data_IF_767357544364
#
_entry.id   IF_767357544364
#
_cell.length_a   1.000
_cell.length_b   1.000
_cell.length_c   1.000
_cell.angle_alpha   90.00
_cell.angle_beta   90.00
_cell.angle_gamma   90.00
#
_symmetry.space_group_name_H-M   'P 1'
#
loop_
_entity.id
_entity.type
_entity.pdbx_description
1 polymer ?
#
# COMPACT_ATOMS: atom_id res chain seq x y z
N UNK A 1 16.75 -7.30 -17.51
CA UNK A 1 17.34 -7.88 -19.25
C UNK A 1 17.95 -9.11 -19.34
N UNK A 2 18.63 -9.53 -17.67
CA UNK A 2 19.35 -10.38 -17.65
C UNK A 2 18.63 -12.06 -17.21
N UNK A 3 17.70 -12.27 -16.00
CA UNK A 3 16.94 -12.74 -15.85
C UNK A 3 16.14 -13.47 -16.68
N UNK A 4 15.19 -13.01 -17.51
CA UNK A 4 14.92 -13.73 -18.37
C UNK A 4 15.35 -14.45 -19.40
N UNK A 5 16.13 -14.29 -19.87
CA UNK A 5 16.97 -14.70 -20.76
C UNK A 5 17.41 -16.08 -20.08
N UNK A 6 17.62 -16.62 -19.09
CA UNK A 6 18.16 -18.20 -18.54
C UNK A 6 17.03 -18.94 -18.18
N UNK A 7 15.85 -18.82 -18.18
CA UNK A 7 14.62 -19.67 -18.16
C UNK A 7 14.45 -20.71 -19.51
N UNK A 8 15.00 -20.11 -19.99
CA UNK A 8 14.12 -20.62 -21.84
C UNK A 8 15.35 -21.94 -22.02
N UNK A 9 16.16 -22.84 -21.45
CA UNK A 9 16.85 -23.67 -21.86
C UNK A 9 16.27 -25.15 -21.20
N UNK A 10 15.24 -25.65 -21.09
CA UNK A 10 14.61 -27.07 -20.60
C UNK A 10 14.02 -27.18 -21.41
N UNK A 11 14.40 -27.33 -22.79
CA UNK A 11 12.89 -28.10 -22.81
C UNK A 11 13.53 -29.32 -23.45
N UNK A 12 13.16 -30.44 -22.14
CA UNK A 12 12.80 -32.13 -22.78
C UNK A 12 12.72 -32.38 -23.59
N UNK A 13 13.14 -32.81 -25.25
CA UNK A 13 12.41 -33.88 -26.00
C UNK A 13 12.55 -35.29 -25.12
N UNK A 14 11.41 -35.60 -25.66
CA UNK A 14 10.56 -36.94 -24.97
C UNK A 14 10.96 -38.10 -26.20
N UNK A 15 11.91 -38.68 -26.54
CA UNK A 15 12.40 -39.74 -26.93
C UNK A 15 11.62 -40.95 -26.62
N UNK A 16 10.69 -41.56 -27.50
CA UNK A 16 9.94 -43.11 -27.40
C UNK A 16 10.98 -43.55 -28.33
N UNK A 17 11.58 -44.55 -27.68
CA UNK A 17 12.71 -45.57 -28.51
C UNK A 17 11.64 -47.09 -28.13
N UNK A 18 11.64 -47.13 -29.42
CA UNK A 18 10.79 -48.75 -29.69
C UNK A 18 11.72 -49.51 -29.79
N UNK A 19 11.61 -50.49 -28.47
CA UNK A 19 12.79 -51.43 -28.08
C UNK A 19 12.41 -52.56 -29.68
N UNK A 20 13.77 -52.85 -30.16
CA UNK A 20 14.04 -54.05 -30.98
C UNK A 20 14.91 -54.56 -30.78
N UNK A 21 14.67 -55.73 -30.00
CA UNK A 21 15.61 -56.90 -29.62
C UNK A 21 16.89 -57.33 -30.52
N UNK A 22 18.34 -57.05 -30.17
CA UNK A 22 19.08 -57.33 -31.36
C UNK A 22 20.36 -57.83 -30.25
N UNK A 23 20.37 -59.14 -29.47
CA UNK A 23 21.75 -59.38 -28.88
C UNK A 23 22.91 -59.82 -29.61
N UNK A 24 23.71 -58.91 -28.98
CA UNK A 24 24.82 -58.89 -28.80
C UNK A 24 25.74 -58.75 -27.71
N UNK A 25 26.62 -59.45 -27.91
CA UNK A 25 27.48 -59.69 -26.58
C UNK A 25 27.92 -57.95 -26.26
N UNK A 26 28.35 -57.65 -25.46
CA UNK A 26 29.17 -56.15 -24.71
C UNK A 26 30.20 -56.97 -24.37
N UNK A 27 31.47 -56.29 -24.21
CA UNK A 27 32.41 -57.03 -23.58
C UNK A 27 32.49 -56.03 -22.26
N UNK A 28 32.44 -56.88 -20.96
CA UNK A 28 32.72 -55.86 -20.14
C UNK A 28 33.72 -55.19 -19.77
N UNK A 29 33.85 -53.97 -19.73
CA UNK A 29 34.72 -53.12 -19.09
C UNK A 29 34.79 -51.65 -19.98
N UNK A 30 33.64 -51.24 -19.54
CA UNK A 30 33.44 -49.61 -19.65
C UNK A 30 32.48 -49.14 -18.75
N UNK A 31 32.89 -48.70 -17.39
CA UNK A 31 31.25 -48.25 -16.13
C UNK A 31 31.96 -46.60 -17.24
N UNK A 32 31.31 -46.29 -17.87
CA UNK A 32 30.91 -44.81 -18.37
C UNK A 32 29.90 -44.16 -16.97
N UNK A 33 31.36 -43.70 -16.51
CA UNK A 33 31.53 -42.35 -15.50
C UNK A 33 29.46 -41.65 -15.77
N UNK A 34 28.30 -42.22 -15.23
CA UNK A 34 27.62 -41.11 -15.34
C UNK A 34 27.95 -39.75 -15.34
N UNK A 35 27.50 -38.70 -16.00
CA UNK A 35 27.81 -36.78 -16.34
C UNK A 35 27.66 -36.41 -14.80
N UNK A 36 28.23 -36.12 -14.40
CA UNK A 36 28.24 -35.28 -12.75
C UNK A 36 26.95 -34.76 -13.06
N UNK A 37 26.28 -34.57 -11.92
CA UNK A 37 24.72 -33.34 -12.28
C UNK A 37 25.75 -31.79 -12.23
N UNK A 38 24.68 -31.49 -13.09
CA UNK A 38 24.96 -29.93 -13.52
C UNK A 38 25.09 -29.56 -11.86
N UNK A 39 26.50 -28.42 -12.06
CA UNK A 39 27.02 -27.60 -10.97
C UNK A 39 25.70 -26.76 -10.69
N UNK A 40 24.89 -27.05 -9.61
CA UNK A 40 23.40 -25.64 -9.34
C UNK A 40 24.60 -24.53 -8.92
N UNK A 41 23.88 -23.92 -9.83
CA UNK A 41 24.41 -22.56 -10.13
C UNK A 41 24.31 -21.46 -8.75
N UNK A 42 24.83 -21.33 -7.79
CA UNK A 42 24.36 -21.09 -6.44
C UNK A 42 24.02 -19.48 -6.52
N UNK A 43 22.74 -19.02 -6.69
CA UNK A 43 22.50 -17.35 -6.77
C UNK A 43 22.78 -17.02 -5.51
N UNK A 44 23.63 -16.21 -5.68
CA UNK A 44 24.16 -15.60 -4.46
C UNK A 44 23.37 -13.80 -4.78
N UNK A 45 22.62 -13.87 -3.88
CA UNK A 45 21.64 -12.10 -3.35
C UNK A 45 22.35 -11.46 -2.45
N UNK A 46 22.88 -10.53 -2.25
CA UNK A 46 22.78 -9.16 -1.43
C UNK A 46 21.55 -9.15 -1.06
N UNK A 47 22.05 -9.05 0.62
CA UNK A 47 20.88 -8.68 1.58
C UNK A 47 19.51 -7.50 1.15
N UNK A 48 20.03 -6.48 0.26
CA UNK A 48 19.34 -5.82 -0.43
C UNK A 48 18.51 -6.26 -1.18
N UNK A 49 19.05 -6.98 -2.12
CA UNK A 49 18.20 -7.83 -3.16
C UNK A 49 17.14 -8.41 -2.25
N UNK A 50 17.84 -9.45 -1.74
CA UNK A 50 16.72 -10.18 -0.58
C UNK A 50 15.81 -10.02 0.09
N UNK A 51 15.68 -8.36 0.46
CA UNK A 51 14.87 -7.57 1.02
C UNK A 51 13.74 -7.45 0.33
N UNK A 52 14.46 -7.03 -1.19
CA UNK A 52 13.37 -6.77 -2.02
C UNK A 52 12.55 -8.38 -2.93
N UNK A 53 13.76 -8.80 -2.94
CA UNK A 53 12.88 -10.39 -3.57
C UNK A 53 11.54 -10.98 -2.08
N UNK A 54 12.24 -11.10 -1.22
CA UNK A 54 10.72 -11.20 -0.06
C UNK A 54 9.16 -10.74 -0.03
N UNK A 55 9.30 -9.16 -0.60
CA UNK A 55 7.72 -8.24 -1.13
C UNK A 55 7.23 -8.69 -3.19
N UNK A 56 8.05 -9.63 -3.54
CA UNK A 56 7.66 -10.43 -4.85
C UNK A 56 6.37 -11.39 -4.91
N UNK A 57 6.25 -12.04 -4.15
CA UNK A 57 4.63 -12.87 -3.81
C UNK A 57 3.37 -11.68 -4.03
N UNK A 58 3.85 -10.65 -3.01
CA UNK A 58 3.18 -9.53 -2.68
C UNK A 58 2.50 -9.05 -3.84
N UNK A 59 3.32 -8.35 -4.89
CA UNK A 59 3.42 -7.51 -6.05
C UNK A 59 2.85 -8.52 -6.96
N UNK A 60 3.55 -9.65 -7.03
CA UNK A 60 2.90 -10.65 -8.26
C UNK A 60 0.79 -10.78 -7.96
N UNK A 61 0.56 -10.76 -6.66
CA UNK A 61 -0.66 -11.04 -5.91
C UNK A 61 -1.89 -9.55 -6.52
N UNK A 62 -1.45 -8.85 -6.14
CA UNK A 62 -1.49 -7.65 -6.74
C UNK A 62 -1.76 -7.33 -8.51
N UNK A 63 -0.85 -7.42 -8.99
CA UNK A 63 -0.68 -7.51 -10.46
C UNK A 63 -1.73 -8.64 -11.15
N UNK A 64 -1.30 -9.56 -10.71
CA UNK A 64 -2.11 -11.22 -11.23
C UNK A 64 -2.95 -11.99 -10.62
N UNK A 65 -3.61 -11.51 -8.95
CA UNK A 65 -4.50 -11.93 -8.99
C UNK A 65 -5.81 -11.43 -9.36
N UNK A 66 -6.77 -12.42 -9.63
CA UNK A 66 -8.31 -12.12 -9.68
C UNK A 66 -8.80 -11.25 -8.39
N UNK A 67 -8.81 -11.99 -7.04
CA UNK A 67 -8.87 -11.78 -5.49
C UNK A 67 -8.55 -10.02 -5.65
N UNK A 68 -6.97 -9.92 -6.18
CA UNK A 68 -7.42 -8.17 -5.76
C UNK A 68 -8.04 -7.40 -6.40
N UNK A 69 -8.16 -8.04 -7.80
CA UNK A 69 -9.60 -7.52 -8.61
C UNK A 69 -10.89 -7.38 -7.89
N UNK A 70 -11.03 -8.71 -7.18
CA UNK A 70 -12.06 -8.33 -6.69
C UNK A 70 -12.53 -7.99 -5.45
N UNK A 71 -11.70 -7.86 -4.82
CA UNK A 71 -11.36 -6.71 -3.32
C UNK A 71 -11.59 -5.60 -3.78
N UNK A 72 -11.13 -4.95 -4.58
CA UNK A 72 -10.87 -3.37 -5.39
C UNK A 72 -12.26 -3.10 -5.58
N UNK A 73 -12.99 -4.02 -6.43
CA UNK A 73 -14.41 -3.97 -6.71
C UNK A 73 -15.14 -3.66 -5.89
N UNK A 74 -14.78 -4.61 -4.59
CA UNK A 74 -15.88 -4.81 -3.72
C UNK A 74 -15.77 -3.69 -2.65
N UNK A 75 -14.50 -2.89 -2.90
CA UNK A 75 -14.04 -2.07 -1.46
C UNK A 75 -15.15 -0.65 -2.28
N UNK A 76 -15.07 -0.37 -3.72
CA UNK A 76 -15.62 0.91 -4.83
C UNK A 76 -17.34 0.34 -4.50
N UNK A 77 -17.63 -0.25 -4.92
CA UNK A 77 -19.15 -0.70 -4.72
C UNK A 77 -19.73 -0.60 -2.95
N UNK A 78 -18.95 -1.29 -2.24
CA UNK A 78 -19.21 -0.59 -0.83
C UNK A 78 -19.73 0.94 -0.71
N UNK A 79 -18.34 1.78 -1.16
CA UNK A 79 -18.30 2.72 -0.99
C UNK A 79 -19.62 3.70 -1.99
N UNK A 80 -19.45 3.19 -3.27
CA UNK A 80 -20.98 3.44 -4.20
C UNK A 80 -22.13 3.43 -3.60
N UNK A 81 -22.44 2.40 -2.44
CA UNK A 81 -23.95 2.17 -1.59
C UNK A 81 -23.48 2.98 -0.50
N UNK A 82 -22.68 3.30 0.25
CA UNK A 82 -22.83 4.44 0.79
C UNK A 82 -23.00 5.63 0.60
N UNK A 83 -22.59 5.91 -0.75
CA UNK A 83 -22.85 7.51 -1.19
C UNK A 83 -24.32 7.28 -1.63
N UNK A 84 -25.21 6.04 -2.26
CA UNK A 84 -26.45 6.07 -2.67
C UNK A 84 -27.33 6.28 -1.31
N UNK A 85 -27.00 5.51 0.07
CA UNK A 85 -27.94 5.81 1.21
C UNK A 85 -27.81 7.44 1.56
N UNK A 86 -26.82 8.33 0.92
CA UNK A 86 -26.31 9.28 1.87
C UNK A 86 -27.59 10.33 1.28
N UNK A 87 -27.26 10.09 -0.14
CA UNK A 87 -27.72 10.76 -1.18
C UNK A 87 -29.27 11.08 -0.80
N UNK A 88 -29.53 9.40 -0.79
CA UNK A 88 -30.90 9.67 -0.72
C UNK A 88 -31.79 9.58 0.82
N UNK A 89 -31.14 10.00 1.81
CA UNK A 89 -31.01 10.48 3.24
C UNK A 89 -30.80 12.16 3.18
N UNK A 90 -30.23 12.17 2.56
CA UNK A 90 -29.96 13.95 1.83
C UNK A 90 -30.97 14.92 1.70
N UNK A 91 -31.92 13.94 0.85
CA UNK A 91 -33.07 14.55 -0.49
C UNK A 91 -34.40 14.82 0.80
N UNK A 92 -34.07 13.66 2.07
CA UNK A 92 -35.72 13.56 2.60
C UNK A 92 -35.15 14.48 3.03
N UNK A 93 -34.19 15.07 4.10
CA UNK A 93 -33.99 16.02 4.92
C UNK A 93 -33.89 17.39 4.08
N UNK A 94 -33.74 18.01 3.06
CA UNK A 94 -33.99 18.46 2.89
C UNK A 94 -35.49 18.76 2.06
N UNK A 95 -35.88 17.73 1.94
CA UNK A 95 -37.94 18.18 1.25
C UNK A 95 -38.28 18.00 2.48
N UNK A 96 -38.00 17.94 3.93
CA UNK A 96 -38.66 18.39 5.23
C UNK A 96 -37.98 19.12 5.91
N UNK A 97 -36.84 19.70 5.74
CA UNK A 97 -36.47 21.63 6.15
C UNK A 97 -37.77 22.26 4.74
N UNK A 98 -37.56 22.56 3.85
CA UNK A 98 -38.64 22.64 3.14
C UNK A 98 -39.78 22.77 3.45
N UNK A 99 -40.71 21.58 3.87
CA UNK A 99 -42.02 21.87 4.59
C UNK A 99 -42.07 22.35 6.10
N UNK A 100 -41.21 22.62 7.10
CA UNK A 100 -40.84 22.99 8.18
C UNK A 100 -40.98 24.42 7.22
N UNK A 101 -41.95 25.47 7.72
CA UNK A 101 -41.92 26.92 7.55
C UNK A 101 -41.25 27.71 8.29
N UNK A 102 -40.20 26.68 9.45
CA UNK A 102 -39.87 27.31 10.50
C UNK A 102 -38.80 27.91 10.42
N UNK A 103 -37.93 28.94 10.28
CA UNK A 103 -36.59 29.50 9.72
C UNK A 103 -35.85 28.95 10.95
N UNK A 104 -35.02 27.77 10.75
CA UNK A 104 -34.04 27.53 11.35
C UNK A 104 -33.00 28.82 12.03
N UNK A 105 -32.89 29.34 12.98
CA UNK A 105 -31.45 30.36 13.26
C UNK A 105 -29.98 29.86 12.10
N UNK A 106 -29.37 31.03 12.05
CA UNK A 106 -27.93 30.67 11.40
C UNK A 106 -27.18 29.70 12.42
N UNK A 107 -26.07 28.30 12.07
CA UNK A 107 -26.40 28.07 11.18
C UNK A 107 -26.59 26.96 11.01
N UNK A 108 -27.61 26.69 11.40
CA UNK A 108 -28.62 25.26 11.67
C UNK A 108 -29.74 24.66 10.70
N UNK A 109 -29.72 25.98 9.25
CA UNK A 109 -30.79 26.14 8.62
C UNK A 109 -30.05 25.30 7.58
N UNK A 110 -28.75 25.05 7.64
CA UNK A 110 -28.04 24.61 6.43
C UNK A 110 -27.51 23.20 6.34
N UNK A 111 -27.66 22.20 5.42
CA UNK A 111 -26.97 20.80 5.46
C UNK A 111 -25.67 20.55 5.02
N UNK A 112 -25.27 20.30 5.40
CA UNK A 112 -23.16 20.81 4.94
C UNK A 112 -23.26 19.94 3.60
N UNK A 113 -22.41 20.10 2.77
CA UNK A 113 -22.35 19.41 1.56
C UNK A 113 -21.92 17.98 1.76
N UNK A 114 -22.24 17.10 1.02
CA UNK A 114 -21.65 15.32 1.35
C UNK A 114 -20.58 15.66 0.69
N UNK A 115 -19.39 15.15 1.01
CA UNK A 115 -18.40 14.51 0.87
C UNK A 115 -17.72 13.07 0.78
N UNK A 116 -17.10 12.52 -0.06
CA UNK A 116 -16.05 11.67 0.60
C UNK A 116 -14.55 11.89 0.39
N UNK A 117 -13.58 11.02 1.21
CA UNK A 117 -11.85 11.62 1.43
C UNK A 117 -12.05 10.07 1.11
N UNK A 118 -10.21 10.46 0.42
CA UNK A 118 -9.90 8.94 0.00
C UNK A 118 -8.06 9.49 0.04
N UNK A 119 -7.57 8.68 0.13
CA UNK A 119 -5.56 8.51 -0.40
C UNK A 119 -6.07 8.45 -1.40
N UNK A 120 -4.59 8.49 -2.18
CA UNK A 120 -4.54 8.58 -3.79
C UNK A 120 -3.34 7.00 -3.73
N UNK A 121 -2.00 6.91 -3.02
CA UNK A 121 -1.27 5.69 -3.28
C UNK A 121 -1.57 4.43 -2.71
N UNK A 122 -1.57 3.88 -3.47
CA UNK A 122 -2.67 2.30 -3.72
C UNK A 122 -4.17 2.38 -3.22
N UNK A 123 -4.61 3.51 -3.33
CA UNK A 123 -6.03 3.35 -3.28
C UNK A 123 -6.50 4.09 -4.52
N UNK A 124 -5.60 5.11 -5.65
CA UNK A 124 -6.11 5.43 -6.65
C UNK A 124 -5.38 5.22 -7.73
N UNK A 125 -4.15 5.40 -7.21
CA UNK A 125 -3.00 4.94 -8.02
C UNK A 125 -1.97 3.77 -7.70
N UNK A 126 -2.04 3.08 -8.96
CA UNK A 126 -1.82 1.27 -8.07
C UNK A 126 -0.13 1.36 -8.55
N UNK A 127 0.68 1.43 -7.65
CA UNK A 127 2.11 1.32 -7.56
C UNK A 127 3.05 -0.04 -8.12
N UNK A 128 2.39 -1.40 -7.77
CA UNK A 128 2.32 -2.60 -7.90
C UNK A 128 4.05 -2.19 -9.28
N UNK A 129 3.56 -1.50 -10.19
CA UNK A 129 4.43 -1.68 -11.42
C UNK A 129 5.74 -0.83 -10.53
N UNK A 130 5.97 -0.04 -9.90
CA UNK A 130 7.01 0.36 -9.68
C UNK A 130 7.35 -0.40 -8.49
N UNK A 131 6.66 -1.01 -7.49
CA UNK A 131 7.48 -1.97 -7.05
C UNK A 131 8.37 -3.52 -7.01
N UNK A 132 7.48 -3.63 -8.71
CA UNK A 132 8.14 -4.43 -9.36
C UNK A 132 9.43 -4.18 -9.84
N UNK A 133 9.53 -2.90 -10.21
CA UNK A 133 10.89 -2.09 -10.68
C UNK A 133 11.86 -2.44 -9.46
N UNK A 134 11.25 -1.88 -8.23
CA UNK A 134 12.40 -1.56 -7.11
C UNK A 134 13.11 -3.16 -6.85
N UNK A 135 12.38 -4.25 -7.15
CA UNK A 135 12.96 -5.64 -6.93
C UNK A 135 14.41 -5.85 -8.00
N UNK A 136 14.18 -5.53 -9.28
CA UNK A 136 15.33 -5.20 -9.44
C UNK A 136 16.00 -4.74 -9.78
N UNK A 137 16.08 -3.28 -9.15
CA UNK A 137 16.39 -2.04 -8.78
C UNK A 137 16.34 -1.48 -7.28
N UNK A 138 17.04 -2.20 -6.62
CA UNK A 138 16.35 -2.05 -5.12
C UNK A 138 18.04 -0.92 -4.92
N UNK A 139 18.42 -0.12 -5.40
CA UNK A 139 19.20 0.73 -5.22
C UNK A 139 18.56 2.18 -5.82
N UNK A 140 17.80 1.82 -6.65
CA UNK A 140 16.65 3.25 -7.01
C UNK A 140 15.50 3.29 -5.90
N UNK A 141 15.45 2.59 -4.73
CA UNK A 141 14.65 2.62 -3.80
C UNK A 141 14.50 3.73 -2.94
N UNK A 142 15.64 4.30 -2.53
CA UNK A 142 16.27 5.36 -2.21
C UNK A 142 16.07 6.86 -3.26
N UNK A 143 15.71 6.45 -4.14
CA UNK A 143 15.69 7.89 -5.35
C UNK A 143 14.11 8.19 -5.75
N UNK A 144 14.06 9.30 -4.61
CA UNK A 144 12.95 9.78 -5.18
C UNK A 144 12.39 10.64 -6.39
N UNK A 145 13.35 10.66 -7.16
CA UNK A 145 13.40 10.58 -8.46
C UNK A 145 12.88 9.72 -9.87
N UNK A 146 12.71 8.56 -9.42
CA UNK A 146 12.48 7.12 -9.78
C UNK A 146 10.97 7.06 -9.49
N UNK A 147 10.51 7.55 -8.01
CA UNK A 147 8.94 7.64 -7.75
C UNK A 147 8.23 8.70 -8.37
N UNK A 148 8.74 10.00 -8.95
CA UNK A 148 8.75 11.37 -9.30
C UNK A 148 8.13 11.04 -11.07
N UNK A 149 8.81 10.43 -11.55
CA UNK A 149 8.86 9.63 -13.30
C UNK A 149 7.94 8.80 -13.27
N UNK A 150 7.94 7.69 -12.41
CA UNK A 150 6.67 6.91 -12.73
C UNK A 150 5.30 7.89 -12.54
N UNK A 151 4.84 8.60 -11.22
CA UNK A 151 3.69 9.40 -11.20
C UNK A 151 3.85 10.08 -12.41
N UNK A 152 4.79 10.46 -12.82
CA UNK A 152 4.58 11.47 -13.86
C UNK A 152 4.19 11.30 -15.88
N UNK A 153 5.02 9.89 -15.48
CA UNK A 153 4.93 8.95 -17.36
C UNK A 153 3.34 7.70 -16.76
N UNK A 154 2.81 7.52 -15.61
CA UNK A 154 2.12 6.28 -15.63
C UNK A 154 0.82 7.02 -14.57
N UNK A 155 -0.38 5.90 -15.50
CA UNK A 155 -1.60 6.72 -14.83
C UNK A 155 -2.75 5.38 -14.99
N UNK A 156 -1.57 4.25 -14.37
CA UNK A 156 -2.38 2.72 -13.88
C UNK A 156 -3.33 2.98 -12.72
N UNK A 157 -4.79 3.02 -12.23
CA UNK A 157 -5.66 2.99 -11.00
C UNK A 157 -5.82 1.61 -11.04
N UNK A 158 -6.34 1.45 -9.52
CA UNK A 158 -7.11 0.52 -8.97
C UNK A 158 -8.25 -0.02 -9.80
N UNK A 159 -8.21 -1.41 -10.07
CA UNK A 159 -9.73 -1.44 -10.52
C UNK A 159 -10.91 -1.28 -9.85
N UNK A 160 -11.93 -0.41 -10.64
CA UNK A 160 -12.86 1.01 -9.67
C UNK A 160 -12.89 2.01 -9.38
N UNK A 161 -11.45 2.05 -9.13
CA UNK A 161 -11.35 4.12 -8.79
C UNK A 161 -12.24 5.07 -9.47
N UNK A 162 -11.89 4.99 -10.58
CA UNK A 162 -12.36 5.78 -11.53
C UNK A 162 -14.14 5.94 -12.07
N UNK A 163 -14.53 4.69 -12.29
CA UNK A 163 -15.74 4.68 -11.95
C UNK A 163 -16.05 4.73 -10.64
N UNK A 164 -15.91 4.92 -9.82
CA UNK A 164 -16.06 5.25 -8.63
C UNK A 164 -16.59 6.87 -7.98
N UNK A 165 -15.44 7.51 -8.27
CA UNK A 165 -14.79 8.46 -8.21
C UNK A 165 -15.87 9.60 -9.12
N UNK A 166 -16.13 9.00 -10.74
CA UNK A 166 -17.37 9.64 -11.52
C UNK A 166 -18.54 9.66 -11.10
N UNK A 167 -18.67 8.00 -10.31
CA UNK A 167 -19.93 8.21 -9.60
C UNK A 167 -20.56 8.97 -8.46
N UNK A 168 -19.44 9.12 -7.74
CA UNK A 168 -19.73 10.31 -6.70
C UNK A 168 -19.66 11.29 -7.15
N UNK A 169 -18.87 12.12 -8.20
CA UNK A 169 -18.74 13.23 -8.29
C UNK A 169 -20.61 13.54 -9.34
N UNK A 170 -20.86 12.41 -10.13
CA UNK A 170 -22.53 12.41 -11.16
C UNK A 170 -23.49 12.46 -9.30
N UNK A 171 -22.99 11.94 -8.47
CA UNK A 171 -24.21 12.28 -7.58
C UNK A 171 -24.56 13.38 -6.64
N UNK A 172 -23.46 14.67 -7.23
CA UNK A 172 -22.97 15.91 -6.65
C UNK A 172 -22.24 15.96 -5.03
N UNK A 173 -21.71 14.90 -4.76
CA UNK A 173 -20.74 14.40 -3.71
C UNK A 173 -19.41 15.01 -4.38
N UNK A 174 -18.93 15.61 -3.07
CA UNK A 174 -17.77 16.45 -3.12
C UNK A 174 -16.45 14.91 -3.02
N UNK A 175 -15.40 15.22 -3.98
CA UNK A 175 -14.31 14.40 -3.54
C UNK A 175 -12.90 15.08 -3.34
N UNK A 176 -12.70 14.99 -1.77
CA UNK A 176 -10.92 15.32 -1.58
C UNK A 176 -10.21 14.38 -1.39
N UNK A 177 -9.52 14.35 -1.66
CA UNK A 177 -7.73 13.67 -2.20
C UNK A 177 -6.77 13.98 -0.60
N UNK A 178 -7.04 13.34 0.59
CA UNK A 178 -5.90 13.54 1.46
C UNK A 178 -4.79 12.94 1.60
N UNK A 179 -3.62 12.92 0.89
CA UNK A 179 -1.97 11.55 0.54
C UNK A 179 -1.30 12.35 1.62
N UNK A 180 -0.08 11.61 1.65
CA UNK A 180 1.12 11.44 2.42
C UNK A 180 2.36 12.04 1.43
N UNK A 181 1.50 12.40 0.01
CA UNK A 181 2.79 13.29 -0.93
C UNK A 181 2.97 14.90 -0.57
N UNK A 182 4.16 14.84 -0.56
CA UNK A 182 4.18 16.37 0.05
C UNK A 182 4.12 17.79 -1.07
N UNK A 183 3.86 19.29 -0.78
CA UNK A 183 3.40 19.76 -1.27
C UNK A 183 4.46 20.30 -2.33
N UNK A 184 5.91 19.83 -2.62
CA UNK A 184 6.94 19.82 -3.63
C UNK A 184 6.59 18.55 -4.86
N UNK A 185 5.21 17.91 -4.51
CA UNK A 185 4.72 17.08 -5.77
C UNK A 185 3.47 17.31 -6.46
N UNK A 186 3.16 19.09 -6.20
CA UNK A 186 1.60 19.34 -6.17
C UNK A 186 1.12 19.04 -7.28
N UNK A 187 2.28 19.53 -8.33
CA UNK A 187 1.62 19.59 -9.99
C UNK A 187 2.00 18.63 -10.69
N UNK A 188 2.40 17.42 -10.26
CA UNK A 188 2.54 16.29 -11.02
C UNK A 188 1.45 15.69 -10.36
N UNK A 189 1.05 15.45 -9.33
CA UNK A 189 -0.25 14.71 -8.89
C UNK A 189 -1.28 15.91 -9.13
N UNK A 190 -1.54 16.59 -8.93
CA UNK A 190 -2.68 17.37 -10.15
C UNK A 190 -3.12 17.10 -11.39
N UNK A 191 -1.60 16.97 -12.04
CA UNK A 191 -1.49 16.58 -13.61
C UNK A 191 -1.96 15.05 -13.55
N UNK A 192 -1.56 14.07 -12.26
CA UNK A 192 -1.69 12.75 -12.77
C UNK A 192 -3.48 12.51 -12.69
N UNK A 193 -4.42 13.44 -11.55
CA UNK A 193 -5.35 13.02 -11.58
C UNK A 193 -6.24 13.99 -12.65
N UNK A 194 -5.69 15.36 -13.46
CA UNK A 194 -6.59 15.53 -14.30
C UNK A 194 -6.42 14.48 -15.30
N UNK A 195 -4.91 14.19 -15.96
CA UNK A 195 -4.73 13.13 -16.95
C UNK A 195 -5.59 11.72 -16.83
N UNK A 196 -5.74 11.68 -15.96
CA UNK A 196 -6.58 9.78 -15.06
C UNK A 196 -7.90 10.75 -15.60
N UNK A 197 -8.01 11.95 -16.07
CA UNK A 197 -9.83 12.17 -15.99
C UNK A 197 -10.63 11.96 -14.85
N UNK A 198 -10.23 12.01 -13.38
CA UNK A 198 -10.25 12.16 -11.91
C UNK A 198 -11.20 13.41 -11.86
N UNK A 199 -12.53 13.35 -11.17
CA UNK A 199 -13.21 14.53 -10.64
C UNK A 199 -12.27 15.37 -9.74
N UNK A 200 -12.33 16.40 -9.59
CA UNK A 200 -11.92 17.92 -8.79
C UNK A 200 -10.06 17.47 -8.58
N UNK A 201 -9.56 17.67 -9.77
CA UNK A 201 -7.74 17.43 -9.80
C UNK A 201 -7.53 18.91 -9.24
N UNK A 202 -7.70 19.61 -8.48
CA UNK A 202 -7.49 20.95 -7.83
C UNK A 202 -6.70 21.42 -6.31
N UNK A 203 -6.46 22.23 -6.26
CA UNK A 203 -5.79 22.64 -5.31
C UNK A 203 -6.53 22.89 -4.10
N UNK A 204 -7.84 23.12 -4.03
CA UNK A 204 -8.81 22.75 -3.07
C UNK A 204 -8.87 21.41 -2.50
N UNK A 205 -9.46 20.72 -3.65
CA UNK A 205 -10.12 19.35 -2.80
C UNK A 205 -8.53 18.40 -3.04
N UNK A 206 -7.31 18.71 -3.29
CA UNK A 206 -5.66 17.63 -3.56
C UNK A 206 -5.28 18.62 -1.89
N UNK A 207 -5.60 17.77 -0.19
CA UNK A 207 -4.98 18.00 0.56
C UNK A 207 -3.76 17.31 0.83
N UNK A 208 -2.26 17.96 0.53
CA UNK A 208 -1.15 16.85 0.62
C UNK A 208 -0.22 17.26 2.33
N UNK A 209 0.56 16.50 2.75
CA UNK A 209 1.59 16.44 3.71
C UNK A 209 2.25 17.50 3.96
N UNK A 210 1.94 18.36 4.75
CA UNK A 210 2.94 19.84 4.59
C UNK A 210 3.45 19.90 6.21
N UNK A 211 3.48 18.44 6.47
CA UNK A 211 3.78 18.45 8.18
C UNK A 211 3.08 18.76 9.53
N UNK A 212 1.78 19.16 9.45
CA UNK A 212 1.23 20.28 10.28
C UNK A 212 0.47 19.03 10.89
N UNK A 213 0.73 17.92 10.72
CA UNK A 213 0.34 16.49 11.79
C UNK A 213 -0.48 15.85 11.20
N UNK A 214 -0.06 15.57 9.96
CA UNK A 214 -1.06 14.24 8.95
C UNK A 214 -2.29 14.26 8.44
N UNK A 215 -2.71 13.30 7.94
CA UNK A 215 -4.20 13.35 7.60
C UNK A 215 -5.30 13.83 8.50
N UNK A 216 -5.33 13.49 9.98
CA UNK A 216 -5.96 13.46 11.15
C UNK A 216 -6.49 15.04 11.12
N UNK A 217 -5.61 15.88 10.66
CA UNK A 217 -5.88 17.56 10.98
C UNK A 217 -6.82 18.15 9.69
N UNK A 218 -6.58 16.93 8.42
CA UNK A 218 -7.35 17.54 7.09
C UNK A 218 -8.50 16.92 7.43
N UNK A 219 -8.71 15.43 8.50
CA UNK A 219 -10.17 15.14 8.51
C UNK A 219 -11.01 15.64 9.58
N UNK A 220 -10.34 16.31 10.21
CA UNK A 220 -10.97 17.29 11.22
C UNK A 220 -11.54 18.74 10.41
N UNK A 221 -10.84 18.94 9.63
CA UNK A 221 -10.86 20.23 8.74
C UNK A 221 -12.39 20.14 8.40
N UNK A 222 -12.35 18.56 7.46
CA UNK A 222 -13.04 18.64 6.52
C UNK A 222 -14.42 18.30 7.17
N UNK A 223 -13.93 17.38 8.25
CA UNK A 223 -15.69 17.10 9.21
C UNK A 223 -16.21 18.41 9.83
N UNK A 224 -15.71 19.48 9.82
CA UNK A 224 -16.91 20.64 10.63
C UNK A 224 -17.19 21.25 8.99
N UNK A 225 -17.01 21.34 8.14
CA UNK A 225 -17.79 21.88 6.51
C UNK A 225 -18.48 20.76 5.88
N UNK A 226 -18.36 19.53 6.12
CA UNK A 226 -18.41 18.65 5.21
C UNK A 226 -19.23 17.30 5.66
N UNK A 227 -20.28 16.89 5.12
CA UNK A 227 -21.17 15.37 5.89
C UNK A 227 -20.17 14.34 5.19
N UNK A 228 -19.25 13.79 5.98
CA UNK A 228 -18.10 12.83 5.25
C UNK A 228 -18.98 11.64 5.19
N UNK A 229 -19.08 11.04 4.02
CA UNK A 229 -19.57 9.28 4.02
C UNK A 229 -18.94 8.65 4.60
N UNK A 230 -17.65 8.71 3.50
CA UNK A 230 -16.85 7.37 4.13
C UNK A 230 -15.32 8.03 3.55
N UNK A 231 -14.58 7.26 4.36
CA UNK A 231 -12.98 7.36 4.27
C UNK A 231 -12.78 6.36 3.48
N UNK A 232 -11.63 5.96 2.46
CA UNK A 232 -11.26 5.26 1.55
C UNK A 232 -9.64 5.28 1.33
N UNK A 233 -8.96 3.87 2.04
CA UNK A 233 -7.55 4.10 1.63
C UNK A 233 -6.86 2.61 1.71
N UNK A 234 -6.12 2.43 2.02
CA UNK A 234 -5.14 1.10 2.06
C UNK A 234 -4.42 0.63 3.35
N UNK A 235 -4.30 2.08 4.05
CA UNK A 235 -3.94 2.27 5.33
C UNK A 235 -4.53 2.37 6.56
N UNK A 236 -4.34 1.72 7.33
CA UNK A 236 -5.19 2.46 9.01
C UNK A 236 -5.51 3.79 8.95
N UNK A 237 -4.02 4.36 8.44
CA UNK A 237 -4.08 6.02 9.06
C UNK A 237 -4.91 7.10 7.92
N UNK A 238 -5.60 6.11 6.67
CA UNK A 238 -6.31 6.87 6.06
C UNK A 238 -7.99 7.47 6.60
N UNK A 239 -7.95 6.73 8.23
CA UNK A 239 -9.19 6.42 8.86
C UNK A 239 -8.93 7.81 10.00
N UNK A 240 -10.00 8.34 10.27
CA UNK A 240 -10.07 8.76 11.63
C UNK A 240 -10.18 8.46 12.68
N UNK A 241 -9.29 7.35 12.74
CA UNK A 241 -9.37 6.32 13.76
C UNK A 241 -8.47 7.05 14.91
N UNK A 242 -8.83 7.20 16.16
CA UNK A 242 -8.20 7.64 17.52
C UNK A 242 -8.40 9.28 17.45
N UNK A 243 -9.52 9.49 16.49
CA UNK A 243 -9.79 11.55 17.10
C UNK A 243 -10.80 11.27 17.66
N UNK A 244 -11.51 10.14 18.80
CA UNK A 244 -12.72 10.61 19.59
C UNK A 244 -11.45 11.55 20.36
N UNK A 245 -12.39 12.54 21.23
CA UNK A 245 -12.28 13.42 22.06
C UNK A 245 -11.12 13.05 23.21
N UNK A 246 -11.11 11.60 23.67
CA UNK A 246 -11.13 11.35 25.27
C UNK A 246 -10.09 10.35 25.36
N UNK A 247 -9.77 9.82 23.87
CA UNK A 247 -8.28 9.27 23.79
C UNK A 247 -7.01 9.90 23.14
N UNK A 248 -5.99 9.80 23.70
CA UNK A 248 -4.95 10.57 23.66
C UNK A 248 -4.05 10.18 22.68
N UNK A 249 -4.46 11.74 21.91
CA UNK A 249 -3.78 11.94 20.51
C UNK A 249 -2.16 11.16 20.07
N UNK A 250 -1.53 10.92 21.02
CA UNK A 250 -0.29 10.69 21.48
C UNK A 250 0.23 9.66 20.38
N UNK A 251 -0.44 8.48 20.60
CA UNK A 251 0.15 7.27 19.67
C UNK A 251 0.59 7.63 18.38
N UNK A 252 -0.64 8.74 17.42
CA UNK A 252 -0.67 8.64 15.73
C UNK A 252 0.36 10.03 15.77
N UNK A 253 0.43 10.91 16.53
CA UNK A 253 1.28 12.00 16.71
C UNK A 253 2.82 11.64 15.89
N UNK A 254 3.33 10.75 17.42
CA UNK A 254 4.27 10.37 17.38
C UNK A 254 5.22 9.60 16.25
N UNK A 255 4.30 8.65 16.16
CA UNK A 255 4.53 7.87 14.91
C UNK A 255 4.18 8.65 13.63
N UNK A 256 3.98 9.02 13.24
CA UNK A 256 3.68 9.82 11.96
C UNK A 256 4.59 10.93 11.77
N UNK A 257 5.13 11.61 12.76
CA UNK A 257 6.46 12.25 13.01
C UNK A 257 7.37 12.25 12.45
N UNK A 258 7.75 10.72 12.87
CA UNK A 258 8.89 10.20 12.56
C UNK A 258 8.76 9.57 11.03
N UNK A 259 7.29 9.31 10.77
CA UNK A 259 7.62 9.61 9.43
C UNK A 259 7.92 10.29 8.16
N UNK A 260 8.12 11.49 8.89
CA UNK A 260 9.19 12.05 7.67
C UNK A 260 9.59 11.72 6.23
N UNK A 261 9.21 11.64 5.07
CA UNK A 261 9.98 11.19 3.79
C UNK A 261 11.36 11.62 3.82
N UNK A 262 12.47 11.41 4.63
CA UNK A 262 13.59 12.10 4.37
C UNK A 262 14.23 10.79 3.99
N UNK A 263 14.68 11.18 3.13
CA UNK A 263 16.20 10.80 2.02
C UNK A 263 17.30 10.41 3.22
N UNK A 264 17.47 9.31 3.60
CA UNK A 264 18.60 9.41 4.48
C UNK A 264 19.77 10.65 4.19
N UNK A 265 19.88 11.75 5.02
CA UNK A 265 21.16 12.65 4.61
C UNK A 265 22.27 11.11 5.15
N UNK A 266 22.64 10.91 3.46
CA UNK A 266 23.81 10.33 3.68
C UNK A 266 24.92 11.24 4.31
N UNK A 267 25.37 11.22 5.84
CA UNK A 267 26.74 11.89 6.23
C UNK A 267 28.16 11.08 5.84
N UNK A 268 28.16 11.31 4.31
CA UNK A 268 29.77 11.22 3.70
C UNK A 268 30.70 11.92 4.77
N UNK A 269 30.55 11.94 5.56
CA UNK A 269 31.83 12.55 6.26
C UNK A 269 32.25 11.51 7.63
N UNK A 270 32.36 10.84 7.66
CA UNK A 270 33.54 10.37 8.67
C UNK A 270 33.36 8.74 8.22
N UNK A 271 34.88 8.40 7.30
CA UNK A 271 35.44 7.03 7.75
C UNK A 271 35.53 6.41 9.16
N UNK A 272 34.95 6.30 9.83
CA UNK A 272 34.73 5.69 10.88
C UNK A 272 33.81 4.83 11.06
N UNK A 273 34.01 3.59 10.46
CA UNK A 273 33.36 1.99 11.21
C UNK A 273 32.74 2.19 12.37
N UNK A 274 31.84 2.58 12.83
CA UNK A 274 31.27 2.26 14.27
C UNK A 274 30.89 0.69 14.26
N UNK A 275 31.42 0.20 14.91
CA UNK A 275 31.28 -1.16 15.39
C UNK A 275 30.33 -0.93 16.00
N UNK A 276 29.06 -1.70 15.06
CA UNK A 276 27.66 -1.70 15.77
C UNK A 276 27.39 -3.21 16.81
N UNK A 277 26.82 -2.13 18.17
CA UNK A 277 26.13 -3.03 18.65
C UNK A 277 25.59 -4.92 17.77
N UNK A 278 25.39 -6.13 18.54
CA UNK A 278 24.72 -7.25 17.84
C UNK A 278 23.23 -6.41 18.12
N UNK A 279 22.63 -6.81 17.45
CA UNK A 279 21.40 -6.75 16.99
C UNK A 279 20.11 -7.40 18.04
N UNK A 280 19.63 -6.65 18.81
CA UNK A 280 18.73 -7.31 19.77
C UNK A 280 17.33 -7.56 18.99
N UNK A 281 16.87 -8.61 18.08
CA UNK A 281 15.94 -8.44 17.76
C UNK A 281 14.47 -8.89 18.55
N UNK A 282 14.75 -9.31 19.52
CA UNK A 282 13.19 -9.52 20.29
C UNK A 282 13.58 -8.39 21.17
N UNK A 283 14.29 -7.65 21.76
CA UNK A 283 14.03 -6.01 22.33
C UNK A 283 13.31 -5.27 21.73
N UNK A 284 13.84 -4.91 19.73
CA UNK A 284 13.29 -4.42 18.99
C UNK A 284 11.70 -4.68 18.71
N UNK A 285 11.17 -6.37 18.94
CA UNK A 285 10.23 -6.87 18.61
C UNK A 285 9.15 -6.63 19.40
N UNK A 286 9.19 -6.03 20.63
CA UNK A 286 8.53 -6.03 22.14
C UNK A 286 8.54 -4.04 21.83
N UNK A 287 8.28 -3.18 21.04
CA UNK A 287 8.31 -1.88 20.58
C UNK A 287 7.47 -2.17 19.31
N UNK A 288 6.93 -3.77 18.41
CA UNK A 288 5.71 -3.76 17.97
C UNK A 288 4.49 -3.32 18.01
N UNK A 289 3.94 -2.00 17.11
CA UNK A 289 3.05 -1.59 17.76
C UNK A 289 1.58 -1.83 16.77
N UNK A 290 1.47 -3.81 16.05
CA UNK A 290 0.37 -3.79 15.38
C UNK A 290 -0.55 -4.72 16.53
N UNK A 291 0.35 -4.67 17.50
CA UNK A 291 -0.99 -5.69 18.23
C UNK A 291 -2.16 -4.12 18.56
N UNK A 292 -1.12 -3.33 19.16
CA UNK A 292 -2.62 -1.74 19.66
C UNK A 292 -2.97 -1.58 18.40
N UNK A 293 -2.21 -1.53 16.73
CA UNK A 293 -3.34 -1.40 15.87
C UNK A 293 -4.57 -2.39 15.64
N UNK A 294 -3.92 -3.45 16.03
CA UNK A 294 -5.24 -4.20 15.62
C UNK A 294 -6.58 -4.28 16.43
N UNK A 295 -6.11 -3.66 17.75
CA UNK A 295 -6.99 -3.41 19.16
C UNK A 295 -7.84 -2.20 18.79
N UNK A 296 -7.27 -1.20 18.21
CA UNK A 296 -8.11 0.13 17.25
C UNK A 296 -8.79 -0.33 16.35
N UNK A 297 -8.48 -1.16 15.32
CA UNK A 297 -9.57 -1.63 14.38
C UNK A 297 -10.28 -2.41 14.28
N UNK A 298 -10.49 -3.58 15.68
CA UNK A 298 -11.20 -4.28 16.46
C UNK A 298 -12.48 -3.38 17.09
N UNK A 299 -11.72 -2.30 17.90
CA UNK A 299 -12.93 -1.39 18.48
C UNK A 299 -13.65 -0.53 17.28
N UNK A 300 -12.93 -0.20 16.37
CA UNK A 300 -13.73 0.21 14.92
C UNK A 300 -14.66 -0.84 13.96
N UNK A 301 -14.97 -2.06 13.94
CA UNK A 301 -15.16 -3.43 13.23
C UNK A 301 -16.20 -2.71 12.93
N UNK A 302 -17.11 -2.19 13.45
CA UNK A 302 -18.04 -1.94 12.73
C UNK A 302 -18.40 -1.24 11.22
N UNK A 303 -17.19 -0.04 11.50
CA UNK A 303 -17.11 0.89 10.73
C UNK A 303 -16.53 0.55 9.45
N UNK A 304 -15.79 -0.67 9.22
CA UNK A 304 -15.36 -0.84 8.40
C UNK A 304 -16.66 -1.70 7.05
N UNK A 305 -16.11 -1.07 6.41
CA UNK A 305 -17.52 -1.48 4.96
C UNK A 305 -18.33 -0.52 4.59
N UNK A 306 -18.34 0.67 5.69
CA UNK A 306 -19.57 1.53 5.42
C UNK A 306 -18.51 2.74 5.54
N UNK A 307 -18.24 3.62 7.16
CA UNK A 307 -17.91 4.67 6.90
C UNK A 307 -16.20 4.43 6.63
N UNK A 308 -15.78 3.60 6.42
CA UNK A 308 -14.76 3.12 6.28
C UNK A 308 -14.27 1.94 5.02
N UNK A 309 -14.11 2.09 4.02
CA UNK A 309 -13.59 1.37 3.31
C UNK A 309 -12.27 0.95 2.82
N UNK A 310 -11.49 0.13 3.05
CA UNK A 310 -9.87 -0.42 3.51
C UNK A 310 -10.10 -0.91 1.91
N UNK A 311 -8.89 -0.98 1.17
CA UNK A 311 -8.51 -1.50 0.24
C UNK A 311 -6.69 -2.43 1.01
N UNK A 312 -7.05 -3.75 -0.14
CA UNK A 312 -5.75 -4.26 -0.12
C UNK A 312 -4.39 -3.97 -0.51
N UNK A 313 -3.97 -3.85 0.40
CA UNK A 313 -1.94 -3.62 0.07
C UNK A 313 -1.21 -4.32 0.83
N UNK A 314 -0.84 -5.66 0.07
CA UNK A 314 0.37 -6.42 0.57
C UNK A 314 1.81 -5.98 0.38
N UNK A 315 2.25 -5.32 -0.55
CA UNK A 315 3.06 -4.42 -0.75
C UNK A 315 4.06 -3.70 0.28
N UNK A 316 3.45 -2.71 0.88
CA UNK A 316 4.18 -2.29 2.17
C UNK A 316 3.01 -1.43 2.82
N UNK A 317 3.37 -0.62 4.08
CA UNK A 317 2.38 -0.08 4.63
C UNK A 317 2.85 -0.14 6.38
N UNK A 318 1.92 0.73 7.30
CA UNK A 318 2.59 0.53 8.56
C UNK A 318 2.37 -0.81 9.24
N UNK A 319 2.01 -1.83 8.66
CA UNK A 319 1.68 -3.35 9.34
C UNK A 319 2.92 -3.99 9.33
N UNK A 320 4.14 -3.19 8.45
CA UNK A 320 5.49 -3.64 8.30
C UNK A 320 6.15 -2.96 8.95
N UNK A 321 6.40 -1.54 8.82
CA UNK A 321 7.07 -0.28 9.56
C UNK A 321 6.79 -0.33 10.79
N UNK A 322 5.45 -0.84 11.72
CA UNK A 322 5.36 -0.46 13.02
C UNK A 322 6.37 -2.26 13.46
N UNK A 323 6.61 -2.82 12.89
CA UNK A 323 7.85 -3.96 13.21
C UNK A 323 8.69 -3.52 14.08
N UNK A 324 9.20 -2.56 14.20
CA UNK A 324 10.40 -1.98 14.80
C UNK A 324 10.34 -0.47 14.65
N UNK A 325 10.93 0.24 15.58
CA UNK A 325 11.10 1.83 15.44
C UNK A 325 11.94 1.93 14.38
N UNK A 326 11.64 3.04 13.40
CA UNK A 326 12.69 3.36 12.31
C UNK A 326 12.91 2.16 11.40
N UNK A 327 11.43 1.20 11.15
CA UNK A 327 11.59 0.70 10.52
C UNK A 327 12.99 -0.17 8.79
N UNK A 328 12.32 1.29 8.33
CA UNK A 328 12.53 1.46 6.60
C UNK A 328 14.35 1.94 6.55
N UNK A 329 14.38 2.70 7.96
CA UNK A 329 16.18 3.05 7.82
C UNK A 329 17.20 1.96 8.38
N UNK A 330 16.39 0.85 8.84
CA UNK A 330 17.54 -0.41 8.94
C UNK A 330 17.84 -1.04 8.00
N UNK A 331 19.53 -1.39 7.63
CA UNK A 331 20.04 -2.02 6.91
C UNK A 331 18.87 -3.36 6.49
N UNK A 332 18.97 -3.89 5.12
CA UNK A 332 18.49 -4.51 4.51
C UNK A 332 18.50 -6.38 5.25
N UNK A 333 19.86 -6.39 6.14
CA UNK A 333 19.98 -7.71 6.91
C UNK A 333 18.95 -7.59 8.23
N UNK A 334 18.71 -6.52 8.99
CA UNK A 334 17.90 -6.42 10.12
C UNK A 334 16.28 -6.00 9.50
N UNK A 335 16.03 -5.92 8.95
CA UNK A 335 14.70 -5.84 7.76
C UNK A 335 14.54 -7.24 7.46
N UNK A 336 15.48 -7.89 7.33
CA UNK A 336 15.01 -9.26 6.91
C UNK A 336 14.92 -10.11 8.39
N UNK A 337 15.87 -10.18 8.76
CA UNK A 337 15.83 -10.58 10.68
C UNK A 337 14.48 -10.42 11.50
N UNK A 338 14.33 -8.65 11.29
CA UNK A 338 12.68 -8.61 11.99
C UNK A 338 11.60 -9.38 11.25
N UNK A 339 11.07 -9.22 9.68
CA UNK A 339 10.40 -10.27 9.50
C UNK A 339 10.18 -11.60 9.29
N UNK A 340 11.18 -12.15 9.86
CA UNK A 340 11.27 -13.64 10.08
C UNK A 340 10.79 -13.71 11.58
N UNK A 341 11.46 -13.11 12.41
CA UNK A 341 11.45 -13.14 14.05
C UNK A 341 10.13 -12.81 14.15
N UNK A 342 9.24 -11.82 13.79
CA UNK A 342 7.84 -11.55 13.92
C UNK A 342 6.88 -12.67 13.29
N UNK A 343 7.08 -13.64 12.80
CA UNK A 343 6.19 -14.85 12.31
C UNK A 343 6.02 -15.60 13.18
N UNK A 344 4.86 -16.29 13.48
CA UNK A 344 4.51 -16.83 14.34
C UNK A 344 4.17 -18.66 13.70
N UNK A 345 5.57 -19.36 13.81
CA UNK A 345 5.42 -20.69 13.54
C UNK A 345 4.30 -21.61 14.05
N UNK A 346 3.75 -22.71 13.78
CA UNK A 346 2.79 -23.93 14.68
C UNK A 346 4.45 -24.79 14.76
N UNK A 347 4.20 -25.04 16.06
CA UNK A 347 5.17 -25.60 16.91
C UNK A 347 4.39 -27.29 17.27
N UNK A 348 5.21 -28.20 16.69
CA UNK A 348 4.46 -29.56 16.73
C UNK A 348 4.93 -29.75 18.41
N UNK A 349 4.28 -30.75 19.02
CA UNK A 349 4.36 -31.15 20.24
C UNK A 349 4.87 -32.50 20.06
#
# INVERSE_FOLDING_TARGET
MSIIRRLSLVSGALFIITASLFCSTVPADAEAALPAPPQEEMLYLTASELAEEENLMAILWVQRSAEFRGLSYQAYNLAAREVDKAVTQRRKEEKNLRKTKEKLPEPHNRLLPLAVVMDIDDTIACHAPLEAYYTEHPEAKADYNAWRQWISSHRLLLPGAADFLKYADSKGVQVFYVTGRGPQDRRITEDFLQKAGLPFPDGFHLLMNDGSGGKMNYFAKLARRYDIICYLGDNVADFPIGASRDENPVIYKKDFADNKSGIPETDMQSGKQKTRMPLDIQAMLKRDKNATRNRIIDAHKKSFGTAFILLPNPMYGDWEYNLAQKFRRLPAEERIALRKAALKSFEFN
#
